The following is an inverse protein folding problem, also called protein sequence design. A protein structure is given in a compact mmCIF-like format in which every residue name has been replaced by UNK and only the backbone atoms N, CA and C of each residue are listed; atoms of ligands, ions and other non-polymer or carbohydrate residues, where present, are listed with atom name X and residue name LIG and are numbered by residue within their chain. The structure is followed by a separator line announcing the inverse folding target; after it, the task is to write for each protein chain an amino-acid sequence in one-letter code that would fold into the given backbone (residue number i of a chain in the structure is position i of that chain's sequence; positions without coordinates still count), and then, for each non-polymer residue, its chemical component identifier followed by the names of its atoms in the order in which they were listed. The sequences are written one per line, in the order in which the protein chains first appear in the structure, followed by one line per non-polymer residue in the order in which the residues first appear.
data_IF_266426258790
#
_entry.id   IF_266426258790
#
_cell.length_a   1.000
_cell.length_b   1.000
_cell.length_c   1.000
_cell.angle_alpha   90.00
_cell.angle_beta   90.00
_cell.angle_gamma   90.00
#
_symmetry.space_group_name_H-M   'P 1'
#
loop_
_entity.id
_entity.type
_entity.pdbx_description
1 polymer ?
#
# COMPACT_ATOMS: atom_id res chain seq x y z
N UNK A 1 3.15 -13.82 0.98
CA UNK A 1 3.45 -13.45 1.94
C UNK A 1 2.28 -13.62 2.99
N UNK A 2 1.26 -12.86 3.18
CA UNK A 2 -0.01 -12.64 3.51
C UNK A 2 -0.71 -13.77 4.08
N UNK A 3 -1.21 -14.83 3.09
CA UNK A 3 -1.65 -15.90 3.34
C UNK A 3 -0.78 -16.82 4.26
N UNK A 4 0.25 -17.30 3.77
CA UNK A 4 1.17 -17.88 4.38
C UNK A 4 1.64 -17.46 5.98
N UNK A 5 1.22 -15.94 6.21
CA UNK A 5 1.57 -15.55 7.37
C UNK A 5 0.45 -15.49 8.58
N UNK A 6 -0.74 -15.39 7.67
CA UNK A 6 -2.20 -16.08 9.03
C UNK A 6 -2.29 -17.55 8.98
N UNK A 7 -1.99 -18.41 7.68
CA UNK A 7 -1.86 -19.68 8.38
C UNK A 7 -0.94 -20.15 9.20
N UNK A 8 0.32 -19.64 9.53
CA UNK A 8 1.35 -19.88 10.80
C UNK A 8 0.69 -19.15 12.13
N UNK A 9 0.00 -17.87 11.96
CA UNK A 9 -0.56 -17.87 13.13
C UNK A 9 -1.21 -18.32 13.52
N UNK A 10 -2.66 -18.89 13.23
CA UNK A 10 -3.76 -19.49 13.52
C UNK A 10 -3.17 -20.87 13.20
N UNK A 11 -1.92 -21.19 13.36
CA UNK A 11 -1.71 -22.78 13.68
C UNK A 11 -2.59 -23.71 12.47
N UNK A 12 -2.86 -22.97 11.41
CA UNK A 12 -3.81 -24.00 11.06
C UNK A 12 -3.24 -24.52 9.78
N UNK A 13 -4.02 -25.85 9.36
CA UNK A 13 -3.91 -26.34 8.02
C UNK A 13 -4.21 -26.68 7.08
N UNK A 14 -5.28 -25.32 6.52
CA UNK A 14 -5.67 -25.24 5.15
C UNK A 14 -4.68 -25.46 3.96
N UNK A 15 -4.83 -25.74 2.85
CA UNK A 15 -4.89 -25.78 1.58
C UNK A 15 -5.00 -24.47 1.30
N UNK A 16 -3.89 -23.98 0.50
CA UNK A 16 -3.51 -22.44 -0.44
C UNK A 16 -4.20 -22.98 -1.99
N UNK A 17 -5.56 -22.39 -2.19
CA UNK A 17 -6.32 -22.73 -4.16
C UNK A 17 -5.50 -21.24 -4.23
N UNK A 18 -5.52 -21.53 -5.72
CA UNK A 18 -4.74 -20.41 -6.42
C UNK A 18 -6.30 -20.52 -7.31
N UNK A 19 -7.04 -19.01 -7.63
CA UNK A 19 -8.05 -18.98 -8.22
C UNK A 19 -7.79 -18.26 -9.47
N UNK A 20 -7.14 -17.59 -9.12
CA UNK A 20 -6.41 -16.58 -10.51
C UNK A 20 -6.94 -15.16 -10.14
N UNK A 21 -6.50 -14.19 -10.77
CA UNK A 21 -6.88 -12.98 -10.75
C UNK A 21 -8.52 -12.40 -11.52
N UNK A 22 -9.09 -11.59 -10.48
CA UNK A 22 -10.07 -11.50 -10.56
C UNK A 22 -10.42 -10.40 -11.84
N UNK A 23 -11.80 -10.03 -12.54
CA UNK A 23 -11.86 -9.07 -13.29
C UNK A 23 -11.67 -8.02 -12.36
N UNK A 24 -11.13 -7.01 -13.10
CA UNK A 24 -11.06 -5.30 -12.82
C UNK A 24 -9.70 -5.53 -11.43
N UNK A 25 -8.74 -6.33 -11.39
CA UNK A 25 -7.75 -6.63 -10.28
C UNK A 25 -6.51 -5.73 -11.08
N UNK A 26 -5.98 -5.28 -10.31
CA UNK A 26 -4.33 -4.85 -10.39
C UNK A 26 -3.51 -5.89 -9.95
N UNK A 27 -2.34 -6.31 -11.04
CA UNK A 27 -1.14 -6.72 -10.39
C UNK A 27 -0.33 -6.03 -9.43
N UNK A 28 -0.55 -4.51 -8.77
CA UNK A 28 0.39 -3.65 -7.96
C UNK A 28 -1.05 -2.54 -8.20
N UNK A 29 -0.78 -1.58 -7.02
CA UNK A 29 -1.47 -0.10 -6.60
C UNK A 29 -0.74 0.64 -6.36
N UNK A 30 -1.14 1.51 -7.37
CA UNK A 30 -0.07 3.13 -7.45
C UNK A 30 -0.80 3.89 -6.37
N UNK A 31 0.56 4.18 -5.45
CA UNK A 31 0.24 5.34 -4.96
C UNK A 31 0.55 6.45 -5.06
N UNK A 32 1.68 7.02 -5.64
CA UNK A 32 1.74 7.80 -6.69
C UNK A 32 2.46 7.75 -8.31
N UNK A 33 1.46 8.63 -9.05
CA UNK A 33 2.57 8.24 -10.62
C UNK A 33 3.16 9.18 -10.72
N UNK A 34 4.12 8.72 -11.82
CA UNK A 34 5.02 8.93 -12.24
C UNK A 34 5.26 10.72 -12.58
N UNK A 35 4.25 11.40 -12.93
CA UNK A 35 3.82 13.33 -12.98
C UNK A 35 3.78 13.73 -11.09
N UNK A 36 3.43 13.05 -10.70
CA UNK A 36 3.40 13.52 -9.43
C UNK A 36 4.82 13.18 -8.75
N UNK A 37 4.99 11.78 -8.96
CA UNK A 37 6.55 11.78 -8.45
C UNK A 37 7.69 12.67 -8.69
N UNK A 38 7.44 13.48 -9.90
CA UNK A 38 8.79 14.09 -10.40
C UNK A 38 8.38 15.32 -9.51
N UNK A 39 7.38 16.12 -8.81
CA UNK A 39 7.22 16.58 -8.44
C UNK A 39 6.72 16.72 -6.96
N UNK A 40 7.11 15.07 -6.36
CA UNK A 40 6.72 15.30 -4.88
C UNK A 40 7.97 15.89 -3.96
N UNK A 41 7.83 15.93 -3.07
CA UNK A 41 8.08 16.30 -1.80
C UNK A 41 8.45 14.82 -0.85
N UNK A 42 9.66 14.49 -0.20
CA UNK A 42 9.76 13.59 0.76
C UNK A 42 9.87 14.01 2.54
N UNK A 43 8.56 13.72 2.94
CA UNK A 43 8.53 14.13 4.39
C UNK A 43 9.24 13.08 5.09
N UNK A 44 9.84 12.24 5.08
CA UNK A 44 10.14 10.88 5.26
C UNK A 44 8.99 10.01 5.13
N UNK A 45 7.94 9.84 5.85
CA UNK A 45 6.52 8.98 6.22
C UNK A 45 5.52 9.56 5.45
N UNK A 46 5.49 10.49 4.27
CA UNK A 46 4.62 10.95 3.41
C UNK A 46 5.32 11.64 2.50
N UNK A 47 4.46 11.83 1.04
CA UNK A 47 4.79 12.51 0.06
C UNK A 47 3.95 13.43 0.78
N UNK A 48 4.46 14.63 -0.11
CA UNK A 48 3.73 15.77 -0.52
C UNK A 48 3.69 15.96 -1.99
N UNK A 49 1.98 15.83 -2.53
CA UNK A 49 2.34 16.46 -3.81
C UNK A 49 1.83 17.75 -3.85
N UNK A 50 2.32 18.81 -4.56
CA UNK A 50 2.20 20.18 -4.79
C UNK A 50 1.32 20.28 -5.63
N UNK A 51 0.40 21.29 -5.27
CA UNK A 51 -0.72 21.54 -6.44
C UNK A 51 -0.38 21.99 -7.34
N UNK A 52 -0.81 21.45 -8.83
CA UNK A 52 -0.24 22.13 -10.16
C UNK A 52 -0.79 23.83 -9.98
N UNK A 53 -0.04 24.70 -10.17
CA UNK A 53 -0.02 25.62 -10.05
C UNK A 53 0.16 26.42 -11.60
N UNK A 54 0.40 25.55 -12.69
CA UNK A 54 0.69 26.20 -13.85
C UNK A 54 -0.88 26.92 -14.59
N UNK A 55 -0.81 28.55 -14.55
CA UNK A 55 -1.20 29.39 -15.12
C UNK A 55 -2.08 28.36 -16.45
N UNK A 56 -3.26 29.11 -16.85
CA UNK A 56 -3.79 28.14 -18.36
C UNK A 56 -2.26 28.34 -19.15
N UNK A 57 -1.46 27.36 -19.50
CA UNK A 57 -0.44 27.72 -20.70
C UNK A 57 -0.40 26.44 -21.33
N UNK A 58 -0.85 25.99 -21.93
CA UNK A 58 -0.72 25.15 -22.79
C UNK A 58 0.74 24.42 -23.17
N UNK A 59 1.45 25.80 -23.18
CA UNK A 59 2.69 25.85 -23.84
C UNK A 59 3.76 24.59 -23.43
N UNK A 60 3.22 24.33 -22.00
CA UNK A 60 3.87 23.19 -21.51
C UNK A 60 4.12 21.72 -21.93
N UNK A 61 3.03 21.55 -22.64
CA UNK A 61 2.38 19.92 -23.20
C UNK A 61 2.91 19.87 -24.46
N UNK A 62 3.58 20.64 -25.29
CA UNK A 62 3.47 20.64 -26.73
C UNK A 62 4.75 20.90 -26.94
N UNK A 63 6.09 21.86 -26.41
CA UNK A 63 7.40 22.20 -26.75
C UNK A 63 8.27 22.26 -26.25
N UNK A 64 8.21 21.57 -25.03
CA UNK A 64 9.65 21.30 -24.31
C UNK A 64 9.17 19.93 -23.37
N UNK A 65 9.18 18.89 -23.77
CA UNK A 65 8.97 17.70 -23.00
C UNK A 65 9.88 17.71 -21.78
N UNK A 66 9.70 17.18 -20.62
CA UNK A 66 10.37 17.78 -19.20
C UNK A 66 11.28 16.63 -19.48
N UNK A 67 12.50 16.16 -19.76
CA UNK A 67 13.39 15.11 -19.61
C UNK A 67 13.06 13.89 -18.46
N UNK A 68 13.03 15.39 -17.70
CA UNK A 68 13.33 14.48 -15.94
C UNK A 68 11.64 13.67 -15.72
N UNK A 69 10.70 13.67 -16.30
CA UNK A 69 9.92 12.93 -16.22
C UNK A 69 10.12 11.53 -16.83
N UNK A 70 10.91 11.19 -17.84
CA UNK A 70 11.36 10.01 -18.30
C UNK A 70 11.98 8.95 -17.76
N UNK A 71 12.47 9.58 -16.53
CA UNK A 71 13.57 9.26 -15.66
C UNK A 71 13.05 8.26 -13.89
N UNK A 72 11.76 9.34 -13.90
CA UNK A 72 11.25 8.81 -12.67
C UNK A 72 10.05 7.61 -12.85
N UNK A 73 10.18 6.87 -12.09
CA UNK A 73 9.16 5.44 -11.99
C UNK A 73 7.87 6.15 -10.83
N UNK A 74 6.75 5.34 -10.87
CA UNK A 74 5.81 5.48 -10.63
C UNK A 74 6.08 4.77 -9.17
N UNK A 75 5.86 5.61 -7.82
CA UNK A 75 5.54 4.52 -6.51
C UNK A 75 4.19 3.86 -6.23
N UNK A 76 4.85 2.28 -6.24
CA UNK A 76 3.67 1.31 -6.04
C UNK A 76 3.93 -0.20 -5.39
N UNK A 77 3.18 -0.75 -4.96
CA UNK A 77 3.02 -2.18 -4.37
C UNK A 77 4.34 -2.87 -4.17
N UNK A 78 4.80 -2.67 -5.40
CA UNK A 78 5.55 -3.86 -5.76
C UNK A 78 7.55 -3.06 -5.75
N UNK A 79 7.45 -1.99 -5.87
CA UNK A 79 9.04 -0.88 -5.50
C UNK A 79 9.01 -0.45 -4.47
N UNK A 80 8.03 -0.47 -3.38
CA UNK A 80 8.48 -0.80 -1.80
C UNK A 80 8.69 -1.60 -1.03
N UNK A 81 9.25 -1.40 0.07
CA UNK A 81 10.03 -2.51 1.12
C UNK A 81 8.55 -3.60 1.20
N UNK A 82 9.19 -4.74 0.98
CA UNK A 82 8.22 -6.14 0.98
C UNK A 82 8.26 -6.61 2.32
N UNK A 83 6.99 -6.51 2.82
CA UNK A 83 7.19 -7.20 4.33
C UNK A 83 7.60 -8.74 3.56
N UNK A 84 8.84 -8.98 4.82
CA UNK A 84 8.94 -10.77 4.93
C UNK A 84 7.32 -11.21 5.48
N UNK A 85 7.86 -12.72 5.67
CA UNK A 85 6.30 -13.43 6.55
C UNK A 85 6.28 -12.87 8.14
N UNK A 86 7.60 -12.95 8.27
CA UNK A 86 7.69 -12.86 10.13
C UNK A 86 7.14 -11.31 10.29
N UNK A 87 7.58 -10.18 9.64
CA UNK A 87 6.93 -8.83 9.39
C UNK A 87 5.66 -8.72 9.36
N UNK A 88 5.19 -9.59 8.60
CA UNK A 88 3.95 -9.54 8.08
C UNK A 88 3.15 -10.09 9.28
N UNK A 89 3.65 -11.06 10.15
CA UNK A 89 2.93 -11.76 11.36
C UNK A 89 2.94 -10.59 12.68
N UNK A 90 4.28 -9.53 12.69
CA UNK A 90 4.43 -8.85 13.84
C UNK A 90 3.12 -7.67 13.26
N UNK A 91 2.86 -7.21 12.13
CA UNK A 91 2.32 -6.11 11.33
C UNK A 91 0.73 -6.68 11.71
N UNK A 92 0.49 -8.06 11.52
CA UNK A 92 -0.90 -8.15 12.02
C UNK A 92 -1.05 -8.72 13.42
N UNK A 93 -0.46 -8.89 14.05
CA UNK A 93 -0.44 -8.90 15.52
C UNK A 93 -0.96 -7.53 16.21
N UNK A 94 -0.98 -6.44 15.38
CA UNK A 94 -1.03 -5.04 16.16
C UNK A 94 -2.62 -4.61 15.80
N UNK A 95 -2.97 -5.78 14.93
CA UNK A 95 -4.81 -5.29 14.89
C UNK A 95 -5.11 -6.47 16.02
N UNK A 96 -6.18 -5.65 16.76
CA UNK A 96 -6.91 -6.48 18.23
C UNK A 96 -7.58 -7.39 17.89
N UNK A 97 -8.54 -7.76 16.67
CA UNK A 97 -9.22 -8.83 16.48
C UNK A 97 -8.13 -10.18 16.11
N UNK A 98 -6.98 -9.97 15.63
CA UNK A 98 -5.72 -11.24 15.46
C UNK A 98 -5.63 -10.95 16.74
N UNK A 99 -5.32 -10.37 17.47
CA UNK A 99 -5.25 -10.74 18.87
C UNK A 99 -5.63 -11.25 19.70
N UNK A 100 -6.76 -11.65 19.61
CA UNK A 100 -8.32 -11.74 20.36
C UNK A 100 -8.01 -13.28 20.09
N UNK A 101 -8.10 -13.26 18.39
CA UNK A 101 -8.47 -14.81 17.53
C UNK A 101 -7.41 -15.77 18.58
N UNK A 102 -6.01 -14.96 18.19
CA UNK A 102 -4.87 -15.95 18.16
C UNK A 102 -4.18 -16.42 19.76
N UNK A 103 -4.41 -14.96 20.71
CA UNK A 103 -4.05 -14.64 21.87
C UNK A 103 -5.08 -14.58 23.34
N UNK A 104 -6.11 -14.73 22.69
CA UNK A 104 -7.45 -15.13 23.99
C UNK A 104 -7.46 -13.40 24.39
N UNK A 105 -7.09 -12.55 24.29
CA UNK A 105 -6.96 -11.05 24.58
C UNK A 105 -8.66 -10.42 24.67
N UNK A 106 -9.00 -9.62 25.76
CA UNK A 106 -9.98 -9.21 25.47
C UNK A 106 -10.06 -7.69 24.07
N UNK A 107 -11.13 -7.49 23.68
CA UNK A 107 -11.16 -6.81 22.73
C UNK A 107 -11.79 -5.84 23.88
N UNK A 108 -11.11 -4.89 24.59
CA UNK A 108 -11.62 -3.13 25.41
C UNK A 108 -12.28 -2.49 25.06
N UNK A 109 -12.16 -2.28 23.23
CA UNK A 109 -12.92 -0.69 22.91
C UNK A 109 -13.38 -1.31 21.63
N UNK A 110 -14.42 -1.79 21.69
CA UNK A 110 -15.78 -1.82 20.54
C UNK A 110 -15.87 -0.55 19.26
N UNK A 111 -15.47 0.43 20.29
CA UNK A 111 -15.46 1.82 19.30
C UNK A 111 -14.21 1.78 18.08
N UNK A 112 -13.21 0.95 18.14
CA UNK A 112 -12.10 1.07 17.55
C UNK A 112 -12.39 0.54 16.11
N UNK A 113 -13.39 -0.97 16.37
CA UNK A 113 -13.97 -1.20 15.16
C UNK A 113 -14.64 -0.26 14.03
N UNK A 114 -15.25 0.76 14.37
CA UNK A 114 -15.86 1.32 13.75
C UNK A 114 -15.08 2.56 13.29
N UNK A 115 -13.54 2.52 13.51
CA UNK A 115 -13.13 3.95 12.82
C UNK A 115 -12.41 3.70 11.48
N UNK A 116 -12.81 1.86 11.02
CA UNK A 116 -11.84 1.88 10.12
C UNK A 116 -12.49 1.95 8.53
N UNK A 117 -13.80 2.65 9.11
CA UNK A 117 -14.89 3.08 7.64
C UNK A 117 -14.97 4.26 7.58
#
# INVERSE_FOLDING_TARGET
TLARATVELYNAKNDIKIIGTRHGEKLYEVLVNREDMAKAEDLKNFYRIPADNRDLNYNRFFTEGVEDISKVEDYHSHNTHRLSKEEMKELLLKLPLIRHDVLGEKIENYSDLTTLL
#
